data_IF_127879619840
#
_entry.id   IF_127879619840
#
_cell.length_a   1.000
_cell.length_b   1.000
_cell.length_c   1.000
_cell.angle_alpha   90.00
_cell.angle_beta   90.00
_cell.angle_gamma   90.00
#
_symmetry.space_group_name_H-M   'P 1'
#
loop_
_entity.id
_entity.type
_entity.pdbx_description
1 polymer ?
#
# COMPACT_ATOMS: atom_id res chain seq x y z
N UNK A 1 10.23 -14.59 9.54
CA UNK A 1 10.78 -14.82 8.71
C UNK A 1 12.24 -13.65 9.04
N UNK A 2 13.19 -14.29 8.35
CA UNK A 2 14.74 -13.77 8.30
C UNK A 2 14.57 -12.81 7.23
N UNK A 3 14.38 -11.48 6.82
CA UNK A 3 14.57 -10.95 6.28
C UNK A 3 15.91 -10.33 5.73
N UNK A 4 16.38 -10.38 4.47
CA UNK A 4 17.62 -9.88 3.88
C UNK A 4 17.89 -8.66 3.97
N UNK A 5 16.58 -7.52 4.47
CA UNK A 5 16.38 -6.10 4.87
C UNK A 5 15.85 -5.32 6.41
N UNK A 6 15.99 -4.24 6.48
CA UNK A 6 15.93 -4.06 7.28
C UNK A 6 14.82 -2.49 7.35
N UNK A 7 14.05 -2.16 8.35
CA UNK A 7 13.27 -1.37 8.44
C UNK A 7 14.15 0.16 7.83
N UNK A 8 15.07 0.14 8.39
CA UNK A 8 16.33 1.42 7.29
C UNK A 8 16.45 1.15 6.62
N UNK A 9 16.18 0.17 5.99
CA UNK A 9 16.93 0.18 4.28
C UNK A 9 15.17 0.88 3.83
N UNK A 10 14.12 1.22 4.50
CA UNK A 10 13.26 1.70 3.46
C UNK A 10 13.19 3.42 3.63
N UNK A 11 12.95 3.95 3.06
CA UNK A 11 13.50 5.51 2.49
C UNK A 11 12.88 6.48 4.17
N UNK A 12 13.45 6.83 4.73
CA UNK A 12 12.72 7.90 6.05
C UNK A 12 11.92 8.62 5.95
N UNK A 13 11.31 9.35 4.97
CA UNK A 13 9.94 9.94 4.96
C UNK A 13 9.20 9.42 4.47
N UNK A 14 9.10 7.99 4.85
CA UNK A 14 7.71 7.06 5.02
C UNK A 14 7.35 6.82 6.19
N UNK A 15 7.97 7.18 7.00
CA UNK A 15 7.85 6.90 8.47
C UNK A 15 8.16 8.32 9.35
N UNK A 16 7.80 9.33 8.88
CA UNK A 16 7.75 10.74 9.11
C UNK A 16 6.95 11.12 10.23
N UNK A 17 5.86 10.07 10.57
CA UNK A 17 4.82 10.55 11.89
C UNK A 17 5.12 9.19 12.42
N UNK A 18 5.50 8.13 12.19
CA UNK A 18 5.77 7.06 12.86
C UNK A 18 6.94 6.65 13.69
N UNK A 19 6.53 5.96 14.93
CA UNK A 19 8.21 5.37 15.49
C UNK A 19 9.11 4.49 14.84
N UNK A 20 10.16 4.05 14.01
CA UNK A 20 10.99 3.36 13.68
C UNK A 20 11.01 2.19 14.25
N UNK A 21 11.44 2.10 16.00
CA UNK A 21 11.95 1.52 16.78
C UNK A 21 10.47 0.08 16.68
N UNK A 22 9.17 0.64 16.77
CA UNK A 22 8.27 -0.06 17.15
C UNK A 22 7.69 -0.75 15.58
N UNK A 23 8.38 0.02 14.13
CA UNK A 23 7.73 -0.86 13.05
C UNK A 23 8.28 -2.33 13.28
N UNK A 24 7.75 -3.11 12.95
CA UNK A 24 8.07 -4.64 12.34
C UNK A 24 7.29 -5.32 11.45
N UNK A 25 8.15 -5.71 10.01
CA UNK A 25 7.75 -5.88 9.33
C UNK A 25 6.79 -7.12 8.68
N UNK A 26 6.44 -7.96 9.96
CA UNK A 26 5.50 -8.95 10.05
C UNK A 26 4.06 -8.17 10.67
N UNK A 27 3.87 -7.34 12.08
CA UNK A 27 2.95 -6.72 12.41
C UNK A 27 2.70 -5.16 11.84
N UNK A 28 3.62 -4.51 11.33
CA UNK A 28 3.29 -3.77 10.24
C UNK A 28 3.36 -3.55 8.91
N UNK A 29 2.97 -4.65 8.37
CA UNK A 29 2.81 -5.26 7.36
C UNK A 29 1.91 -3.99 6.51
N UNK A 30 0.31 -3.72 6.93
CA UNK A 30 -0.36 -3.59 6.08
C UNK A 30 0.05 -1.88 5.94
N UNK A 31 0.83 -1.16 6.90
CA UNK A 31 0.91 -0.26 7.07
C UNK A 31 2.18 0.41 6.18
N UNK A 32 3.63 -0.06 6.21
CA UNK A 32 4.67 -0.32 5.44
C UNK A 32 4.15 -0.32 3.86
N UNK A 33 3.74 -1.49 3.82
CA UNK A 33 2.90 -1.53 2.07
C UNK A 33 2.30 -0.43 1.80
N UNK A 34 1.13 -0.16 2.38
CA UNK A 34 0.60 1.54 2.20
C UNK A 34 1.17 2.37 1.70
N UNK A 35 2.14 2.53 2.96
CA UNK A 35 3.47 4.12 2.75
C UNK A 35 3.69 3.93 1.31
N UNK A 36 4.55 2.74 1.21
CA UNK A 36 5.66 2.90 0.09
C UNK A 36 4.61 2.83 -1.07
N UNK A 37 3.70 2.45 -1.05
CA UNK A 37 2.68 2.66 -2.35
C UNK A 37 2.78 3.95 -2.61
N UNK A 38 2.12 4.66 -1.19
CA UNK A 38 1.85 6.13 -1.50
C UNK A 38 2.59 6.89 -1.47
N UNK A 39 3.36 7.00 -1.48
CA UNK A 39 4.50 7.86 -0.55
C UNK A 39 6.14 7.05 -1.26
N UNK A 40 6.22 6.17 -1.50
CA UNK A 40 7.68 4.93 -1.76
C UNK A 40 8.37 5.57 -3.28
N UNK A 41 9.64 5.41 -2.97
CA UNK A 41 10.04 5.57 -4.43
C UNK A 41 10.58 3.88 -4.95
N UNK A 42 11.02 3.72 -5.71
CA UNK A 42 11.35 2.83 -7.05
C UNK A 42 12.14 1.91 -5.73
N UNK A 43 12.64 1.92 -5.21
CA UNK A 43 14.25 1.32 -4.46
C UNK A 43 12.90 0.62 -3.34
N UNK A 44 12.22 1.68 -2.53
CA UNK A 44 11.55 0.60 -1.33
C UNK A 44 10.08 -0.05 -1.48
N UNK A 45 9.96 -0.12 -3.40
CA UNK A 45 9.14 -0.67 -3.63
C UNK A 45 9.52 -2.10 -4.35
N UNK A 46 11.04 -2.18 -4.64
CA UNK A 46 12.07 -3.29 -4.71
C UNK A 46 11.78 -4.28 -3.92
N UNK A 47 12.03 -3.38 -2.61
CA UNK A 47 12.48 -4.15 -1.14
C UNK A 47 11.21 -4.61 -0.79
N UNK A 48 10.19 -4.44 -0.95
CA UNK A 48 8.67 -4.59 -0.14
C UNK A 48 8.33 -5.81 -1.30
N UNK A 49 8.64 -5.87 -2.58
CA UNK A 49 8.78 -7.18 -3.26
C UNK A 49 8.97 -8.06 -2.87
N UNK A 50 10.21 -8.07 -2.96
CA UNK A 50 11.24 -9.28 -2.15
C UNK A 50 10.81 -9.70 -0.61
N UNK A 51 10.64 -8.60 -0.01
CA UNK A 51 10.13 -8.88 1.67
C UNK A 51 8.88 -9.77 1.42
N UNK A 52 7.62 -8.88 0.58
CA UNK A 52 6.38 -9.73 0.99
C UNK A 52 5.64 -10.80 -0.28
N UNK A 53 6.26 -10.34 -1.70
CA UNK A 53 5.74 -11.03 -2.34
C UNK A 53 4.53 -10.29 -3.31
N UNK A 54 4.49 -10.03 -4.70
CA UNK A 54 3.28 -9.62 -5.26
C UNK A 54 2.20 -9.80 -4.81
N UNK A 55 1.95 -11.30 -4.33
CA UNK A 55 0.48 -11.65 -4.02
C UNK A 55 -0.05 -10.79 -3.02
N UNK A 56 1.13 -10.60 -2.00
CA UNK A 56 0.94 -10.09 -0.57
C UNK A 56 0.16 -9.25 -0.75
N UNK A 57 1.09 -8.34 -1.56
CA UNK A 57 1.01 -6.59 -1.82
C UNK A 57 -0.63 -6.64 -2.46
N UNK A 58 -0.86 -7.10 -3.90
CA UNK A 58 -1.90 -7.58 -4.19
C UNK A 58 -3.08 -7.44 -2.67
N UNK A 59 -3.23 -8.59 -2.46
CA UNK A 59 -4.09 -8.78 -0.72
C UNK A 59 -4.03 -7.89 -0.46
N UNK A 60 -2.88 -6.88 0.12
CA UNK A 60 -3.51 -5.92 0.87
C UNK A 60 -3.40 -4.80 0.04
N UNK A 61 -3.22 -4.33 -1.14
CA UNK A 61 -3.85 -3.41 -1.98
C UNK A 61 -5.52 -3.09 -2.16
N UNK A 62 -5.85 -4.39 -2.30
CA UNK A 62 -7.21 -4.55 -2.28
C UNK A 62 -8.41 -4.46 -1.10
N UNK A 63 -7.67 -4.39 0.53
CA UNK A 63 -8.53 -4.33 1.21
C UNK A 63 -8.06 -2.82 1.41
N UNK A 64 -6.90 -1.95 1.16
CA UNK A 64 -6.83 -0.82 2.13
C UNK A 64 -8.22 0.26 1.63
N UNK A 65 -8.53 0.94 2.37
CA UNK A 65 -9.27 2.26 2.83
C UNK A 65 -9.12 3.46 1.88
N UNK A 66 -8.24 3.63 1.59
CA UNK A 66 -7.42 4.97 0.75
C UNK A 66 -6.74 4.30 0.43
N UNK A 67 -6.18 5.09 -1.28
CA UNK A 67 -5.06 4.81 -2.21
C UNK A 67 -5.33 5.40 -3.01
N UNK A 68 -4.48 6.55 -3.38
CA UNK A 68 -4.26 7.87 -4.53
C UNK A 68 -4.38 7.37 -6.08
N UNK A 69 -5.35 7.95 -6.64
CA UNK A 69 -5.93 7.66 -7.92
C UNK A 69 -5.22 7.25 -8.77
N UNK A 70 -3.56 7.36 -9.18
CA UNK A 70 -2.06 7.33 -9.79
C UNK A 70 -2.07 5.59 -9.25
N UNK A 71 -1.85 5.88 -8.07
CA UNK A 71 -1.49 4.75 -7.51
C UNK A 71 -2.21 3.05 -7.66
N UNK A 72 -3.56 3.81 -7.30
CA UNK A 72 -4.58 2.93 -7.78
C UNK A 72 -5.03 2.18 -9.12
N UNK A 73 -4.65 3.10 -10.32
CA UNK A 73 -4.65 3.07 -11.69
C UNK A 73 -3.18 2.11 -11.74
N UNK A 74 -2.21 2.38 -11.10
CA UNK A 74 -1.24 1.58 -11.57
C UNK A 74 -1.18 -0.02 -10.83
N UNK A 75 -1.36 0.00 -9.86
CA UNK A 75 -2.14 -1.77 -9.07
C UNK A 75 -3.02 -2.49 -9.72
N UNK A 76 -3.89 -1.13 -10.92
CA UNK A 76 -4.95 -1.65 -11.64
C UNK A 76 -3.92 -2.67 -12.96
N UNK A 77 -3.76 -2.27 -13.35
CA UNK A 77 -2.97 -2.19 -14.70
C UNK A 77 -1.59 -3.34 -14.20
N UNK A 78 -0.98 -3.39 -13.38
CA UNK A 78 -0.09 -4.10 -12.61
C UNK A 78 -0.56 -5.99 -12.43
N UNK A 79 -1.84 -5.93 -11.89
CA UNK A 79 -2.75 -7.10 -11.58
C UNK A 79 -3.43 -7.30 -12.37
N UNK A 80 -3.60 -7.00 -13.31
CA UNK A 80 -4.72 -7.20 -14.29
C UNK A 80 -6.11 -6.90 -13.34
N UNK A 81 -6.28 -6.31 -12.40
CA UNK A 81 -8.04 -6.39 -11.91
C UNK A 81 -8.42 -4.59 -12.16
N UNK A 82 -9.68 -5.16 -11.79
CA UNK A 82 -10.78 -3.78 -12.27
C UNK A 82 -10.72 -2.92 -11.11
N UNK A 83 -10.63 -1.55 -11.23
CA UNK A 83 -10.11 -0.98 -10.00
C UNK A 83 -11.86 -1.02 -9.07
N UNK A 84 -12.99 -1.40 -9.71
CA UNK A 84 -13.92 -1.86 -8.91
C UNK A 84 -13.58 -2.59 -7.14
N UNK A 85 -12.75 -3.85 -7.65
CA UNK A 85 -12.46 -4.91 -6.84
C UNK A 85 -11.37 -3.79 -5.34
N UNK A 86 -10.85 -2.65 -5.77
CA UNK A 86 -10.37 -1.73 -4.60
C UNK A 86 -11.59 -1.60 -3.73
N UNK A 87 -11.22 -1.90 -2.15
CA UNK A 87 -12.13 -1.31 -1.34
C UNK A 87 -11.96 0.01 -1.48
N UNK A 88 -11.20 0.63 -1.70
CA UNK A 88 -11.17 2.66 -1.18
C UNK A 88 -12.16 3.15 -2.64
N UNK A 89 -11.70 2.04 -4.03
CA UNK A 89 -12.60 2.93 -4.92
C UNK A 89 -14.11 2.94 -4.95
N UNK A 90 -14.59 1.31 -3.78
CA UNK A 90 -16.13 1.43 -3.94
C UNK A 90 -16.75 2.77 -3.11
N UNK A 91 -16.03 2.74 -2.08
CA UNK A 91 -15.75 3.82 -0.72
C UNK A 91 -16.11 5.35 -1.51
N UNK A 92 -15.18 6.16 -2.30
CA UNK A 92 -15.48 6.75 -3.19
C UNK A 92 -16.61 6.98 -3.72
N UNK A 93 -17.17 5.96 -4.86
CA UNK A 93 -18.47 5.84 -5.70
C UNK A 93 -19.67 6.30 -4.15
N UNK A 94 -19.48 5.86 -3.20
CA UNK A 94 -20.69 5.13 -2.20
C UNK A 94 -20.89 7.40 -1.83
N UNK A 95 -19.77 7.52 -1.58
CA UNK A 95 -20.18 9.22 -1.32
C UNK A 95 -20.44 10.24 -1.90
N UNK A 96 -20.29 10.14 -3.55
CA UNK A 96 -20.52 10.65 -4.75
C UNK A 96 -21.97 11.03 -4.73
N UNK A 97 -22.68 9.57 -4.47
CA UNK A 97 -24.41 9.48 -3.81
C UNK A 97 -25.13 10.15 -3.22
N UNK A 98 -24.40 11.20 -2.27
CA UNK A 98 -24.95 11.94 -1.55
C UNK A 98 -25.71 12.68 -1.41
N UNK A 99 -25.90 13.81 -2.64
CA UNK A 99 -26.59 14.75 -2.77
C UNK A 99 -27.69 14.87 -4.12
N UNK A 100 -28.56 13.38 -3.84
CA UNK A 100 -29.54 13.36 -4.47
C UNK A 100 -31.05 12.77 -3.54
N UNK A 101 -30.85 13.74 -2.66
CA UNK A 101 -32.64 13.93 -1.82
C UNK A 101 -33.27 15.07 -1.39
#
# INVERSE_FOLDING_TARGET
MKTAYDINDLSSHLFWDVDKSALEFEKSKVQIIYKVLEFGLISDWKIIQEIYGLETIKNVSLKLRTLDVITLAFLSDLFKIEKTQFRCYKNSQLIQNSWTS
#
